data_IF_966949413337
#
_entry.id   IF_966949413337
#
_cell.length_a   1.000
_cell.length_b   1.000
_cell.length_c   1.000
_cell.angle_alpha   90.00
_cell.angle_beta   90.00
_cell.angle_gamma   90.00
#
_symmetry.space_group_name_H-M   'P 1'
#
loop_
_entity.id
_entity.type
_entity.pdbx_description
1 polymer ?
#
# COMPACT_ATOMS: atom_id res chain seq x y z
N UNK A 1 2.97 22.46 5.52
CA UNK A 1 4.52 21.82 6.55
C UNK A 1 4.27 21.03 7.68
N UNK A 2 4.70 20.25 7.68
CA UNK A 2 5.34 19.42 9.29
C UNK A 2 6.33 20.71 9.90
N UNK A 3 6.00 20.33 11.15
CA UNK A 3 6.46 21.41 12.42
C UNK A 3 7.41 20.05 13.44
N UNK A 4 7.03 18.45 13.33
CA UNK A 4 7.74 18.01 13.79
C UNK A 4 9.09 17.66 13.52
N UNK A 5 10.02 17.92 14.26
CA UNK A 5 11.78 17.80 13.86
C UNK A 5 12.35 16.51 13.42
N UNK A 6 11.24 15.25 13.97
CA UNK A 6 11.82 14.22 13.32
C UNK A 6 11.68 13.99 11.82
N UNK A 7 10.08 14.39 11.61
CA UNK A 7 9.69 14.51 10.14
C UNK A 7 10.37 15.03 9.28
N UNK A 8 10.62 16.29 9.74
CA UNK A 8 11.44 17.77 8.86
C UNK A 8 13.18 16.86 8.65
N UNK A 9 13.74 16.47 9.54
CA UNK A 9 14.90 15.33 9.27
C UNK A 9 14.61 14.33 8.55
N UNK A 10 13.39 13.72 8.27
CA UNK A 10 13.56 12.74 7.19
C UNK A 10 13.54 13.32 5.68
N UNK A 11 12.45 14.04 5.63
CA UNK A 11 12.14 14.77 4.70
C UNK A 11 13.48 14.91 4.00
N UNK A 12 14.10 15.99 5.00
CA UNK A 12 15.68 17.15 4.73
C UNK A 12 16.57 15.43 4.05
N UNK A 13 16.32 14.85 4.43
CA UNK A 13 17.28 13.32 4.42
C UNK A 13 16.89 12.90 2.91
N UNK A 14 15.75 12.76 2.66
CA UNK A 14 15.38 12.50 1.50
C UNK A 14 15.27 12.89 0.15
N UNK A 15 15.31 14.26 0.48
CA UNK A 15 15.08 15.39 -0.49
C UNK A 15 16.89 15.67 -0.53
N UNK A 16 18.09 15.54 0.15
CA UNK A 16 19.57 15.34 -0.61
C UNK A 16 19.82 14.01 -0.91
N UNK A 17 18.97 12.68 -0.83
CA UNK A 17 19.39 11.57 -1.85
C UNK A 17 18.92 11.78 -3.24
N UNK A 18 18.12 12.82 -3.42
CA UNK A 18 17.62 12.66 -5.20
C UNK A 18 18.29 14.19 -5.70
N UNK A 19 19.26 13.65 -6.61
CA UNK A 19 19.73 14.96 -7.35
C UNK A 19 18.52 16.29 -8.24
N UNK A 20 18.88 17.09 -8.58
CA UNK A 20 17.57 18.18 -8.51
C UNK A 20 17.02 18.11 -9.88
N UNK A 21 17.94 17.17 -11.02
CA UNK A 21 17.35 16.92 -12.29
C UNK A 21 16.55 15.46 -12.05
N UNK A 22 16.34 15.04 -11.48
CA UNK A 22 15.75 13.88 -10.84
C UNK A 22 13.99 13.44 -12.06
N UNK A 23 13.61 15.22 -12.22
CA UNK A 23 12.58 15.10 -12.23
C UNK A 23 12.67 14.61 -14.28
N UNK A 24 13.83 14.62 -15.52
CA UNK A 24 14.38 14.06 -15.99
C UNK A 24 14.83 12.78 -16.27
N UNK A 25 14.48 12.00 -15.36
CA UNK A 25 14.80 10.71 -15.00
C UNK A 25 13.32 9.95 -16.20
N UNK A 26 14.20 8.67 -16.85
CA UNK A 26 13.53 7.71 -17.48
C UNK A 26 12.64 7.21 -16.36
N UNK A 27 12.01 5.75 -16.80
CA UNK A 27 11.36 5.02 -15.53
C UNK A 27 12.67 4.11 -15.34
N UNK A 28 13.57 3.49 -15.88
CA UNK A 28 14.90 3.17 -15.48
C UNK A 28 15.23 3.46 -15.17
N UNK A 29 16.00 4.93 -14.48
CA UNK A 29 16.41 5.73 -14.02
C UNK A 29 15.55 5.88 -12.44
N UNK A 30 14.62 6.19 -12.83
CA UNK A 30 14.01 6.42 -11.77
C UNK A 30 13.57 5.33 -10.56
N UNK A 31 13.70 4.10 -10.91
CA UNK A 31 13.79 2.71 -10.18
C UNK A 31 15.11 2.58 -9.47
N UNK A 32 16.11 2.67 -10.53
CA UNK A 32 17.68 3.00 -9.72
C UNK A 32 17.83 3.27 -8.86
N UNK A 33 17.28 4.76 -9.09
CA UNK A 33 17.24 5.61 -8.00
C UNK A 33 16.35 5.81 -6.64
N UNK A 34 15.04 5.25 -6.95
CA UNK A 34 14.44 4.11 -5.74
C UNK A 34 14.76 3.51 -4.91
N UNK A 35 15.44 2.64 -5.69
CA UNK A 35 16.13 1.19 -4.91
C UNK A 35 16.94 1.86 -3.77
N UNK A 36 18.18 2.56 -4.60
CA UNK A 36 19.04 2.89 -3.89
C UNK A 36 18.34 4.16 -2.90
N UNK A 37 17.61 4.49 -2.91
CA UNK A 37 17.03 5.20 -1.34
C UNK A 37 16.35 4.66 -0.54
N UNK A 38 15.96 3.41 -1.53
CA UNK A 38 15.41 2.75 -0.36
C UNK A 38 15.99 1.52 0.44
N UNK A 39 17.02 1.62 0.13
CA UNK A 39 18.16 0.58 0.35
C UNK A 39 18.87 1.80 1.57
N UNK A 40 19.11 3.12 1.32
CA UNK A 40 19.63 4.13 2.57
C UNK A 40 18.95 3.80 3.53
N UNK A 41 17.18 4.04 3.76
CA UNK A 41 16.75 4.08 4.42
C UNK A 41 16.12 3.10 5.14
N UNK A 42 16.62 1.82 4.61
CA UNK A 42 16.26 0.59 4.81
C UNK A 42 17.09 0.72 6.36
N UNK A 43 15.58 0.41 7.50
CA UNK A 43 15.95 -0.12 8.76
C UNK A 43 16.70 -1.58 9.03
N UNK A 44 17.20 -2.07 10.35
CA UNK A 44 17.78 -2.67 10.97
C UNK A 44 16.70 -4.39 10.40
N UNK A 45 16.68 -5.77 9.90
CA UNK A 45 16.49 -6.61 9.86
C UNK A 45 16.38 -7.58 10.44
N UNK A 46 14.89 -7.41 11.31
CA UNK A 46 14.35 -8.81 12.65
C UNK A 46 15.22 -10.49 12.28
N UNK A 47 15.92 -10.70 12.96
CA UNK A 47 16.63 -12.10 13.18
C UNK A 47 16.07 -13.26 12.96
N UNK A 48 14.53 -12.96 13.65
CA UNK A 48 13.26 -13.77 13.72
C UNK A 48 13.06 -14.24 13.31
N UNK A 49 12.32 -13.82 11.47
CA UNK A 49 12.22 -14.08 9.97
C UNK A 49 13.23 -14.83 8.81
N UNK A 50 12.91 -15.29 8.42
CA UNK A 50 13.27 -16.02 7.41
C UNK A 50 12.99 -15.62 6.17
N UNK A 51 13.33 -15.50 5.58
CA UNK A 51 13.31 -14.85 3.96
C UNK A 51 13.61 -16.23 3.04
N UNK A 52 12.78 -16.30 2.10
CA UNK A 52 12.61 -16.88 0.42
C UNK A 52 11.79 -16.24 -0.46
N UNK A 53 12.93 -16.19 -1.68
CA UNK A 53 11.60 -15.68 -2.96
C UNK A 53 11.18 -17.00 -3.57
N UNK A 54 10.07 -16.85 -4.07
CA UNK A 54 9.23 -17.92 -4.71
C UNK A 54 9.23 -16.94 -6.13
N UNK A 55 8.31 -17.97 -6.79
CA UNK A 55 7.80 -17.65 -8.22
C UNK A 55 6.39 -17.98 -7.61
N UNK A 56 5.66 -16.87 -8.28
CA UNK A 56 4.34 -17.64 -8.43
C UNK A 56 3.62 -17.20 -9.87
N UNK A 57 3.27 -18.42 -10.62
CA UNK A 57 2.86 -18.67 -11.92
C UNK A 57 1.05 -17.80 -12.40
N UNK A 58 1.51 -17.02 -12.83
CA UNK A 58 -0.05 -16.66 -13.53
C UNK A 58 -0.14 -17.08 -15.23
N UNK A 59 -1.60 -17.25 -15.66
CA UNK A 59 -1.55 -17.81 -16.99
C UNK A 59 -2.73 -16.83 -17.46
N UNK A 60 -3.02 -15.45 -17.55
CA UNK A 60 -3.22 -14.97 -18.18
C UNK A 60 -2.60 -13.63 -18.12
N UNK A 61 -1.67 -13.34 -19.00
CA UNK A 61 -0.27 -13.86 -19.99
C UNK A 61 -0.51 -14.62 -19.34
N UNK A 62 0.85 -15.57 -19.72
CA UNK A 62 1.48 -17.16 -18.72
C UNK A 62 2.61 -16.09 -18.11
N UNK A 63 2.93 -15.90 -17.35
CA UNK A 63 4.28 -15.04 -16.84
C UNK A 63 4.76 -15.87 -15.40
N UNK A 64 5.86 -15.44 -14.77
CA UNK A 64 6.01 -15.64 -13.58
C UNK A 64 6.18 -14.45 -12.54
N UNK A 65 5.39 -14.51 -11.49
CA UNK A 65 5.40 -13.43 -10.89
C UNK A 65 6.46 -13.26 -9.71
N UNK A 66 7.38 -12.66 -9.33
CA UNK A 66 8.41 -12.61 -8.32
C UNK A 66 7.96 -12.37 -7.12
N UNK A 67 8.01 -13.17 -6.09
CA UNK A 67 7.13 -13.00 -5.00
C UNK A 67 8.35 -13.35 -3.49
N UNK A 68 8.42 -12.59 -2.54
CA UNK A 68 9.56 -12.93 -1.60
C UNK A 68 8.36 -13.19 -0.02
N UNK A 69 8.49 -14.72 0.44
CA UNK A 69 7.91 -14.67 1.78
C UNK A 69 8.82 -14.26 3.13
N UNK A 70 8.32 -14.01 3.83
CA UNK A 70 8.76 -13.36 5.42
C UNK A 70 8.10 -14.62 6.22
N UNK A 71 8.60 -15.36 6.70
CA UNK A 71 7.98 -16.33 7.84
C UNK A 71 8.64 -15.80 8.94
N UNK A 72 7.76 -15.41 10.39
CA UNK A 72 8.30 -15.52 11.58
C UNK A 72 8.32 -16.99 12.45
N UNK A 73 9.56 -17.17 13.69
CA UNK A 73 9.68 -17.94 13.80
C UNK A 73 8.76 -18.59 15.17
N UNK A 74 8.10 -17.33 15.61
CA UNK A 74 6.96 -17.21 16.57
C UNK A 74 5.67 -17.86 15.83
N UNK A 75 5.48 -17.95 14.70
CA UNK A 75 3.79 -18.71 14.15
C UNK A 75 2.92 -18.41 15.38
N UNK A 76 2.85 -17.37 15.70
CA UNK A 76 1.32 -17.32 16.62
C UNK A 76 -0.15 -16.56 16.10
N UNK A 77 0.07 -16.52 14.62
CA UNK A 77 -1.09 -16.54 13.77
C UNK A 77 -0.75 -17.51 12.74
N UNK A 78 -0.83 -18.61 13.25
CA UNK A 78 -0.49 -19.58 12.04
C UNK A 78 -1.75 -19.72 10.79
N UNK A 79 -1.71 -20.18 9.54
CA UNK A 79 -3.07 -19.99 8.85
C UNK A 79 -3.27 -18.84 8.35
N UNK A 80 -2.71 -17.48 8.88
CA UNK A 80 -3.06 -16.45 8.29
C UNK A 80 -1.89 -15.61 7.40
N UNK A 81 -1.96 -14.81 6.58
CA UNK A 81 -0.72 -14.29 5.98
C UNK A 81 -1.29 -13.14 5.06
N UNK A 82 -0.41 -12.02 5.30
CA UNK A 82 -0.16 -10.83 4.03
C UNK A 82 0.19 -10.61 3.17
N UNK A 83 -0.93 -10.52 2.48
CA UNK A 83 -0.14 -10.31 0.66
C UNK A 83 0.04 -8.96 1.03
N UNK A 84 1.03 -8.43 1.05
CA UNK A 84 1.53 -6.80 0.97
C UNK A 84 2.00 -6.19 -0.86
N UNK A 85 1.33 -5.38 -0.78
CA UNK A 85 1.69 -4.81 -1.98
C UNK A 85 2.43 -3.83 -1.81
N UNK A 86 3.97 -3.40 -2.31
CA UNK A 86 3.87 -2.11 -2.67
C UNK A 86 3.89 -1.00 -2.99
N UNK A 87 3.95 0.44 -2.37
CA UNK A 87 3.80 1.71 -2.95
C UNK A 87 5.21 1.82 -4.05
N UNK A 88 4.83 3.03 -4.97
CA UNK A 88 5.73 3.46 -5.58
C UNK A 88 5.24 4.20 -7.15
N UNK A 89 4.07 5.14 -6.60
CA UNK A 89 2.80 5.05 -8.09
C UNK A 89 2.62 4.29 -9.07
N UNK A 90 2.77 2.93 -9.07
CA UNK A 90 2.66 1.83 -9.49
C UNK A 90 3.92 2.07 -10.96
N UNK A 91 4.91 2.80 -10.84
CA UNK A 91 6.32 2.87 -11.45
C UNK A 91 7.42 2.41 -11.04
N UNK A 92 7.52 2.62 -9.52
CA UNK A 92 8.58 2.35 -8.71
C UNK A 92 8.61 0.89 -7.86
N UNK A 93 9.37 0.77 -7.28
CA UNK A 93 9.25 -0.05 -6.32
C UNK A 93 9.41 -1.35 -6.43
N UNK A 94 9.72 -2.88 -5.49
CA UNK A 94 9.70 -4.01 -5.92
C UNK A 94 9.83 -4.75 -4.33
N UNK A 95 10.35 -5.93 -4.68
CA UNK A 95 10.75 -7.07 -3.04
C UNK A 95 11.61 -5.84 -2.07
N UNK A 96 12.93 -5.60 -2.43
CA UNK A 96 13.59 -4.66 -1.78
C UNK A 96 12.91 -3.44 -1.08
N UNK A 97 12.43 -3.01 -2.03
CA UNK A 97 11.79 -1.36 -1.10
C UNK A 97 11.33 -1.94 -0.05
N UNK A 98 10.65 -2.46 0.38
CA UNK A 98 9.52 -2.40 1.54
C UNK A 98 10.47 -4.08 2.52
N UNK A 99 11.00 -4.53 1.94
CA UNK A 99 11.67 -5.86 2.43
C UNK A 99 11.53 -5.31 3.93
N UNK A 100 12.14 -4.40 4.82
CA UNK A 100 12.66 -4.17 6.28
C UNK A 100 11.19 -3.89 7.03
N UNK A 101 10.35 -3.34 6.17
CA UNK A 101 8.55 -3.32 6.63
C UNK A 101 8.06 -4.82 6.80
N UNK A 102 7.97 -5.07 5.63
CA UNK A 102 7.45 -6.47 5.72
C UNK A 102 8.04 -7.78 6.80
N UNK A 103 9.48 -7.81 6.62
CA UNK A 103 10.44 -8.59 8.18
C UNK A 103 9.87 -7.84 9.08
N UNK A 104 9.64 -6.44 9.35
CA UNK A 104 9.44 -6.05 10.56
C UNK A 104 7.60 -6.85 10.94
N UNK A 105 6.97 -6.25 10.26
CA UNK A 105 5.78 -6.90 10.74
C UNK A 105 5.24 -8.03 10.97
N UNK A 106 5.92 -9.36 10.19
CA UNK A 106 6.07 -10.56 10.55
C UNK A 106 6.86 -10.47 11.33
N UNK A 107 8.28 -10.16 12.06
CA UNK A 107 8.37 -10.33 13.48
C UNK A 107 7.32 -10.12 14.72
N UNK A 108 6.65 -8.82 14.35
CA UNK A 108 6.17 -8.27 15.59
C UNK A 108 4.72 -9.24 15.53
N UNK A 109 3.98 -9.60 14.45
CA UNK A 109 3.31 -10.34 15.02
C UNK A 109 2.64 -11.70 14.75
N UNK A 110 3.60 -12.23 14.44
CA UNK A 110 3.57 -13.85 13.70
C UNK A 110 3.03 -14.10 12.54
N UNK A 111 2.68 -13.23 11.73
CA UNK A 111 1.89 -13.17 10.67
C UNK A 111 3.25 -13.60 10.02
N UNK A 112 3.08 -14.58 8.73
CA UNK A 112 3.57 -14.61 7.48
C UNK A 112 3.48 -13.08 6.60
N UNK A 113 4.52 -12.78 5.57
CA UNK A 113 4.33 -12.15 5.00
C UNK A 113 4.37 -12.28 3.89
N UNK A 114 3.93 -12.63 2.64
CA UNK A 114 4.21 -12.08 0.95
C UNK A 114 4.09 -10.94 0.80
N UNK A 115 5.17 -10.96 0.21
CA UNK A 115 5.41 -9.52 -1.02
C UNK A 115 5.70 -9.90 -2.54
N UNK A 116 4.47 -9.07 -2.92
CA UNK A 116 5.13 -9.36 -4.81
C UNK A 116 5.78 -8.26 -5.43
N UNK A 117 6.38 -8.45 -6.53
CA UNK A 117 6.64 -7.43 -7.43
C UNK A 117 5.66 -7.21 -9.14
N UNK A 118 4.91 -7.00 -8.27
CA UNK A 118 3.56 -6.55 -9.78
C UNK A 118 4.07 -5.90 -10.64
N UNK A 119 3.71 -5.94 -11.93
CA UNK A 119 4.14 -5.38 -13.25
C UNK A 119 3.66 -3.69 -13.06
N UNK A 120 5.21 -3.25 -13.37
CA UNK A 120 5.07 -1.63 -13.47
C UNK A 120 4.62 -0.96 -14.24
N UNK A 121 3.74 -0.15 -14.71
CA UNK A 121 3.68 1.07 -15.06
C UNK A 121 5.34 1.88 -15.86
N UNK A 122 5.27 2.86 -17.10
CA UNK A 122 3.96 2.63 -18.22
C UNK A 122 4.31 0.89 -19.20
N UNK A 123 5.12 0.21 -18.77
CA UNK A 123 5.22 -0.83 -19.85
C UNK A 123 4.24 -1.94 -19.86
N UNK A 124 3.71 -2.02 -18.35
CA UNK A 124 1.89 -2.64 -18.29
C UNK A 124 1.42 -1.88 -17.73
N UNK A 125 0.58 -0.97 -17.99
CA UNK A 125 -0.42 -0.32 -17.62
C UNK A 125 -1.60 -1.27 -17.11
N UNK A 126 -2.81 -0.28 -16.48
CA UNK A 126 -3.64 -1.43 -15.72
C UNK A 126 -4.59 -2.33 -17.16
N UNK A 127 -5.12 -3.30 -16.89
CA UNK A 127 -5.26 -3.64 -15.38
C UNK A 127 -4.18 -4.18 -14.97
N UNK A 128 -2.56 -4.70 -15.83
CA UNK A 128 -1.51 -5.53 -15.62
C UNK A 128 -1.46 -5.85 -13.97
N UNK A 129 -1.45 -4.76 -12.86
CA UNK A 129 -1.07 -4.57 -11.46
C UNK A 129 -1.57 -5.25 -11.10
N UNK A 130 -3.39 -5.11 -11.07
CA UNK A 130 -4.53 -5.98 -10.46
C UNK A 130 -4.16 -7.02 -10.89
N UNK A 131 -4.25 -7.86 -12.17
CA UNK A 131 -4.14 -9.09 -12.67
C UNK A 131 -3.07 -9.80 -11.68
N UNK A 132 -1.85 -9.15 -11.68
CA UNK A 132 -0.37 -9.76 -10.94
C UNK A 132 -1.31 -9.95 -9.29
N UNK A 133 -1.85 -9.12 -8.46
CA UNK A 133 -2.19 -9.11 -7.12
C UNK A 133 -3.23 -10.13 -7.32
N UNK A 134 -3.96 -10.48 -8.16
CA UNK A 134 -5.21 -11.58 -8.21
C UNK A 134 -5.20 -12.61 -8.31
N UNK A 135 -3.53 -12.87 -9.09
CA UNK A 135 -3.20 -14.31 -9.46
C UNK A 135 -2.29 -14.61 -7.60
N UNK A 136 -1.70 -13.52 -7.01
CA UNK A 136 -1.00 -14.25 -5.96
C UNK A 136 -2.08 -14.28 -5.09
N UNK A 137 -2.96 -13.56 -4.73
CA UNK A 137 -3.85 -13.80 -3.96
C UNK A 137 -4.76 -15.37 -4.12
N UNK A 138 -4.74 -15.66 -5.24
CA UNK A 138 -5.62 -17.14 -5.53
C UNK A 138 -4.91 -17.94 -5.40
N UNK A 139 -3.49 -18.05 -5.54
CA UNK A 139 -2.04 -19.05 -5.17
C UNK A 139 -2.06 -19.13 -3.63
N UNK A 140 -2.29 -18.01 -3.17
CA UNK A 140 -1.95 -17.90 -1.50
C UNK A 140 -3.62 -19.21 -0.72
N UNK A 141 -4.29 -18.34 -1.47
CA UNK A 141 -5.54 -18.92 -0.85
C UNK A 141 -6.12 -20.61 -1.56
N UNK A 142 -5.20 -20.81 -2.33
CA UNK A 142 -4.93 -22.38 -2.76
C UNK A 142 -4.49 -23.32 -1.99
N UNK A 143 -3.70 -22.46 -1.19
CA UNK A 143 -2.56 -22.99 -0.47
C UNK A 143 -3.35 -23.40 1.16
N UNK A 144 -5.07 -22.91 1.24
CA UNK A 144 -5.27 -23.03 2.38
C UNK A 144 -5.13 -22.13 3.27
N UNK A 145 -4.94 -20.85 2.57
CA UNK A 145 -3.85 -19.52 3.80
C UNK A 145 -5.50 -18.41 3.96
N UNK A 146 -5.46 -18.30 4.61
CA UNK A 146 -6.15 -16.83 5.44
C UNK A 146 -5.81 -15.59 4.51
N UNK A 147 -5.85 -14.55 3.84
CA UNK A 147 -5.04 -14.04 3.26
C UNK A 147 -5.76 -12.00 3.51
N UNK A 148 -4.72 -11.53 4.38
CA UNK A 148 -5.15 -10.21 4.65
C UNK A 148 -4.47 -9.58 3.90
N UNK A 149 -4.95 -8.55 3.23
CA UNK A 149 -4.49 -7.92 1.68
C UNK A 149 -3.95 -6.48 2.28
N UNK A 150 -3.04 -5.96 1.97
CA UNK A 150 -2.62 -4.66 2.63
C UNK A 150 -1.59 -4.16 1.54
N UNK A 151 -1.08 -2.89 1.73
CA UNK A 151 -0.01 -1.84 1.10
C UNK A 151 0.11 -0.48 1.27
N UNK A 152 1.00 0.22 0.83
CA UNK A 152 1.16 1.65 0.77
C UNK A 152 0.61 2.12 -0.41
N UNK A 153 0.49 3.34 -0.05
CA UNK A 153 0.18 3.88 -1.56
C UNK A 153 -0.24 4.09 -2.73
N UNK A 154 0.24 3.44 -3.89
CA UNK A 154 -0.42 2.45 -5.03
C UNK A 154 -0.35 1.13 -4.78
N UNK A 155 0.11 0.78 -4.15
CA UNK A 155 -0.17 -0.57 -2.65
C UNK A 155 -1.54 -1.10 -2.33
N UNK A 156 -1.54 0.35 -1.69
CA UNK A 156 -3.20 0.54 -0.82
C UNK A 156 -4.39 0.22 -1.90
N UNK A 157 -3.93 0.89 -2.93
CA UNK A 157 -5.22 1.56 -4.04
C UNK A 157 -5.48 -0.18 -4.64
N UNK A 158 -4.32 -0.79 -4.80
CA UNK A 158 -4.39 -2.27 -5.12
C UNK A 158 -4.98 -3.11 -4.43
N UNK A 159 -4.96 -3.15 -3.11
CA UNK A 159 -5.57 -3.99 -2.50
C UNK A 159 -6.88 -3.71 -1.90
N UNK A 160 -7.49 -2.17 -1.92
CA UNK A 160 -8.55 -2.05 -2.33
C UNK A 160 -9.86 -2.05 -3.19
N UNK A 161 -9.04 -2.08 -4.94
CA UNK A 161 -8.92 -2.58 -6.12
C UNK A 161 -9.34 -4.32 -6.15
N UNK A 162 -8.56 -4.98 -5.45
CA UNK A 162 -8.59 -6.49 -5.31
C UNK A 162 -9.77 -7.05 -4.49
N UNK A 163 -10.33 -6.03 -3.33
CA UNK A 163 -11.26 -6.69 -3.04
C UNK A 163 -12.86 -6.23 -3.87
N UNK A 164 -12.76 -5.22 -4.20
CA UNK A 164 -13.78 -4.65 -5.24
C UNK A 164 -13.96 -5.53 -5.89
N UNK A 165 -12.64 -5.84 -6.94
CA UNK A 165 -12.67 -7.13 -8.06
C UNK A 165 -13.44 -8.78 -8.04
N UNK A 166 -12.64 -8.97 -6.53
CA UNK A 166 -13.50 -10.34 -6.15
C UNK A 166 -14.41 -10.42 -5.35
N UNK A 167 -15.09 -9.41 -4.72
CA UNK A 167 -16.62 -9.02 -4.22
C UNK A 167 -17.56 -9.21 -6.53
N UNK A 168 -17.17 -8.50 -7.46
CA UNK A 168 -17.59 -8.23 -8.57
C UNK A 168 -17.73 -9.57 -9.16
N UNK A 169 -16.67 -10.33 -9.21
CA UNK A 169 -16.69 -11.58 -9.57
C UNK A 169 -17.57 -12.86 -8.86
N UNK A 170 -17.75 -12.78 -7.56
CA UNK A 170 -18.39 -13.76 -6.72
C UNK A 170 -17.13 -14.06 -6.54
N UNK A 171 -16.47 -14.32 -6.09
CA UNK A 171 -14.87 -14.58 -5.48
C UNK A 171 -14.79 -14.69 -4.40
N UNK A 172 -13.73 -15.45 -3.84
CA UNK A 172 -13.84 -15.58 -1.84
C UNK A 172 -12.67 -13.66 -1.71
N UNK A 173 -13.14 -13.80 -0.99
CA UNK A 173 -13.18 -12.49 -0.22
C UNK A 173 -11.51 -12.81 0.48
N UNK A 174 -10.30 -11.83 0.71
CA UNK A 174 -9.69 -11.80 1.87
C UNK A 174 -10.11 -11.37 3.05
N UNK A 175 -9.37 -11.42 4.11
CA UNK A 175 -9.88 -11.81 5.45
C UNK A 175 -10.51 -10.15 6.43
N UNK A 176 -9.95 -9.44 5.36
CA UNK A 176 -9.11 -7.83 5.79
C UNK A 176 -8.14 -7.10 4.70
N UNK A 177 -7.98 -6.13 4.93
CA UNK A 177 -7.47 -5.08 4.48
C UNK A 177 -6.67 -4.42 5.67
N UNK A 178 -5.44 -3.75 4.64
CA UNK A 178 -4.54 -2.99 5.69
C UNK A 178 -4.11 -1.92 4.83
N UNK A 179 -4.51 -0.63 4.71
CA UNK A 179 -4.72 0.46 3.78
C UNK A 179 -3.77 1.70 4.44
N UNK A 180 -2.16 2.07 3.57
CA UNK A 180 -1.74 2.51 4.10
C UNK A 180 -1.46 3.73 2.94
N UNK A 181 -2.19 5.35 3.37
CA UNK A 181 -1.97 6.46 2.87
C UNK A 181 -2.54 6.37 1.31
N UNK A 182 -3.84 5.73 1.21
CA UNK A 182 -3.68 4.79 -0.02
C UNK A 182 -4.38 6.05 -1.34
N UNK A 183 -4.01 6.14 -2.14
CA UNK A 183 -4.40 6.53 -3.50
C UNK A 183 -5.90 6.22 -4.11
N UNK A 184 -7.04 6.45 -3.68
CA UNK A 184 -8.53 5.58 -3.91
C UNK A 184 -8.84 6.50 -5.12
N UNK A 185 -8.59 7.57 -5.60
CA UNK A 185 -9.08 8.23 -6.86
C UNK A 185 -10.45 9.18 -6.40
N UNK A 186 -10.49 10.00 -5.46
CA UNK A 186 -10.81 11.08 -4.66
C UNK A 186 -10.96 11.98 -5.62
N UNK A 187 -11.81 13.15 -5.37
CA UNK A 187 -11.73 14.29 -6.19
C UNK A 187 -10.72 15.77 -5.96
N UNK A 188 -10.16 15.35 -7.14
CA UNK A 188 -8.78 16.37 -6.78
C UNK A 188 -8.83 18.21 -6.85
N UNK A 189 -10.15 18.44 -7.26
CA UNK A 189 -10.69 19.67 -6.98
C UNK A 189 -10.74 20.67 -5.23
N UNK A 190 -10.59 19.25 -4.54
CA UNK A 190 -11.07 19.68 -3.37
C UNK A 190 -10.15 19.07 -2.09
N UNK A 191 -10.79 19.67 -0.61
CA UNK A 191 -10.05 18.92 0.36
C UNK A 191 -8.56 18.51 0.31
N UNK A 192 -8.31 17.74 0.89
CA UNK A 192 -6.59 17.20 0.94
C UNK A 192 -6.05 17.83 -0.51
N UNK A 193 -6.24 17.34 -1.83
CA UNK A 193 -5.76 17.21 -2.42
C UNK A 193 -5.54 18.98 -2.98
N UNK A 194 -6.45 20.03 -2.41
CA UNK A 194 -5.92 21.26 -2.65
C UNK A 194 -5.17 22.10 -1.43
N UNK A 195 -5.50 21.49 -0.23
CA UNK A 195 -5.30 21.99 1.35
C UNK A 195 -3.47 21.58 1.11
N UNK A 196 -3.00 20.45 0.63
CA UNK A 196 -1.74 19.73 0.93
C UNK A 196 -1.16 19.66 -0.89
N UNK A 197 -1.57 20.09 -1.70
CA UNK A 197 -1.35 20.16 -3.25
C UNK A 197 0.82 19.93 -3.10
N UNK A 198 1.12 21.29 -2.52
CA UNK A 198 2.53 21.26 -2.26
C UNK A 198 3.23 20.78 -1.58
N UNK A 199 2.56 19.65 -0.83
CA UNK A 199 3.14 18.59 0.41
C UNK A 199 4.10 18.47 -0.07
N UNK A 200 5.08 17.78 0.85
CA UNK A 200 6.58 16.92 0.90
C UNK A 200 5.93 16.02 0.56
N UNK A 201 7.07 15.10 -0.30
CA UNK A 201 6.76 14.08 -0.60
C UNK A 201 5.80 13.24 -1.61
N UNK A 202 4.74 13.93 -1.60
CA UNK A 202 4.05 13.96 -2.97
C UNK A 202 3.47 15.06 -3.19
N UNK A 203 3.38 15.24 -4.03
CA UNK A 203 2.33 16.60 -4.54
C UNK A 203 0.72 15.87 -5.17
N UNK A 204 0.14 17.22 -5.48
CA UNK A 204 -1.16 16.48 -6.21
C UNK A 204 -0.87 16.42 -7.45
N UNK A 205 0.22 17.01 -8.08
CA UNK A 205 0.59 17.25 -9.69
C UNK A 205 1.21 15.60 -10.32
N UNK A 206 1.97 15.18 -8.92
CA UNK A 206 2.76 13.92 -8.93
C UNK A 206 1.79 12.34 -8.87
N UNK A 207 1.03 12.81 -8.19
CA UNK A 207 -0.30 12.16 -7.73
C UNK A 207 -0.97 11.61 -9.21
N UNK A 208 -1.31 12.86 -9.77
CA UNK A 208 -1.78 13.18 -11.11
C UNK A 208 -1.15 12.37 -12.53
N UNK A 209 0.17 12.58 -12.24
CA UNK A 209 1.07 11.84 -13.49
C UNK A 209 1.44 10.34 -13.52
N UNK A 210 1.31 9.88 -12.12
CA UNK A 210 1.10 8.80 -11.50
C UNK A 210 -0.11 8.21 -11.82
N UNK A 211 -0.88 8.51 -11.63
CA UNK A 211 -2.47 7.62 -12.33
C UNK A 211 -2.33 8.21 -13.89
N UNK A 212 -1.71 8.94 -14.32
CA UNK A 212 -2.07 9.11 -15.98
C UNK A 212 -1.09 7.43 -16.75
N UNK A 213 0.29 7.57 -15.80
CA UNK A 213 1.20 6.12 -16.23
C UNK A 213 0.47 4.79 -16.33
N UNK A 214 -0.16 4.58 -14.75
CA UNK A 214 -0.96 3.77 -14.82
C UNK A 214 -2.06 3.61 -15.78
N UNK A 215 -3.15 4.05 -16.08
CA UNK A 215 -4.17 4.67 -16.59
C UNK A 215 -3.79 4.19 -17.73
N UNK A 216 -2.70 4.24 -18.38
CA UNK A 216 -1.89 4.43 -20.13
C UNK A 216 -2.38 5.50 -20.89
N UNK A 217 -2.72 7.18 -20.10
CA UNK A 217 -3.16 7.80 -20.77
C UNK A 217 -4.50 8.35 -20.72
N UNK A 218 -5.56 7.12 -20.01
CA UNK A 218 -6.79 7.25 -19.95
C UNK A 218 -6.80 8.76 -18.85
N UNK A 219 -7.86 9.70 -19.20
CA UNK A 219 -8.45 11.01 -18.85
C UNK A 219 -9.02 10.25 -17.35
N UNK A 220 -8.56 10.88 -16.11
CA UNK A 220 -9.03 10.34 -15.03
C UNK A 220 -10.48 11.18 -14.88
N UNK A 221 -11.19 12.07 -15.17
CA UNK A 221 -12.40 12.34 -15.27
C UNK A 221 -13.59 11.60 -16.31
N UNK A 222 -12.69 11.21 -17.27
CA UNK A 222 -13.71 10.31 -18.01
C UNK A 222 -13.69 9.14 -17.52
N UNK A 223 -12.99 8.39 -16.90
CA UNK A 223 -12.76 7.03 -16.20
C UNK A 223 -13.95 6.85 -14.84
N UNK A 224 -14.81 5.94 -14.94
CA UNK A 224 -15.45 5.32 -13.77
C UNK A 224 -15.12 3.87 -13.47
N UNK A 225 -14.04 3.52 -13.39
CA UNK A 225 -13.76 2.38 -12.92
C UNK A 225 -12.93 2.12 -11.82
N UNK A 226 -13.94 1.50 -11.28
CA UNK A 226 -13.56 1.27 -9.60
C UNK A 226 -11.75 0.64 -9.44
N UNK A 227 -11.97 -0.20 -10.73
CA UNK A 227 -10.43 -1.19 -10.22
C UNK A 227 -9.24 0.09 -10.78
N UNK A 228 -9.55 0.93 -11.18
CA UNK A 228 -8.73 2.43 -11.21
C UNK A 228 -8.47 3.24 -10.07
N UNK A 229 -9.91 3.44 -9.66
CA UNK A 229 -10.03 4.72 -8.70
C UNK A 229 -11.21 3.87 -7.88
N UNK A 230 -10.89 2.87 -6.59
CA UNK A 230 -12.09 2.64 -5.56
C UNK A 230 -13.06 3.21 -5.15
N UNK A 231 -12.75 4.30 -4.93
CA UNK A 231 -13.96 5.67 -4.73
C UNK A 231 -14.95 6.04 -6.10
N UNK A 232 -15.11 5.42 -7.04
CA UNK A 232 -15.39 5.21 -8.31
C UNK A 232 -16.68 4.09 -8.24
N UNK A 233 -16.37 3.39 -6.70
CA UNK A 233 -17.40 2.21 -6.83
C UNK A 233 -18.72 2.51 -5.94
N UNK A 234 -19.95 2.06 -6.72
CA UNK A 234 -21.26 2.48 -6.39
C UNK A 234 -22.03 2.14 -4.69
N UNK A 235 -21.07 1.15 -4.52
CA UNK A 235 -21.38 0.68 -3.02
C UNK A 235 -20.31 -0.50 -2.66
N UNK A 236 -20.01 -0.57 -0.93
CA UNK A 236 -19.10 -1.02 -0.55
C UNK A 236 -19.75 -2.07 0.32
N UNK A 237 -21.13 -2.93 0.10
CA UNK A 237 -21.74 -3.94 0.76
C UNK A 237 -20.62 -5.31 0.56
N UNK A 238 -20.46 -6.02 1.49
CA UNK A 238 -19.85 -7.27 1.95
C UNK A 238 -18.11 -6.76 1.59
N UNK A 239 -17.93 -5.95 1.60
CA UNK A 239 -16.23 -5.58 1.32
C UNK A 239 -15.52 -6.27 2.37
N UNK A 240 -14.27 -6.66 2.66
CA UNK A 240 -13.79 -7.41 4.47
C UNK A 240 -13.22 -5.77 4.91
N UNK A 241 -13.44 -6.39 6.37
CA UNK A 241 -13.22 -5.36 7.64
C UNK A 241 -11.79 -4.50 7.01
N UNK A 242 -11.85 -3.46 7.11
CA UNK A 242 -10.32 -2.73 6.84
C UNK A 242 -10.38 -1.77 8.22
N UNK A 243 -8.53 -2.06 7.87
CA UNK A 243 -7.96 -0.98 9.16
C UNK A 243 -7.18 0.27 8.32
N UNK A 244 -7.58 1.52 7.92
CA UNK A 244 -6.96 2.44 6.99
C UNK A 244 -6.32 3.78 8.02
N UNK A 245 -4.71 4.05 6.97
CA UNK A 245 -4.54 4.82 8.10
C UNK A 245 -3.89 6.06 6.96
N UNK A 246 -3.83 6.96 7.58
CA UNK A 246 -3.40 8.08 6.47
C UNK A 246 -2.38 9.22 7.39
N UNK A 247 -1.41 9.70 6.17
CA UNK A 247 -0.81 11.04 6.86
C UNK A 247 -1.76 12.53 6.77
N UNK A 248 -1.51 13.09 7.66
CA UNK A 248 -1.81 13.96 7.53
C UNK A 248 -1.83 15.36 6.70
N UNK A 249 -0.04 16.11 6.31
CA UNK A 249 0.43 16.74 5.30
C UNK A 249 0.59 15.83 4.08
N UNK A 250 -0.67 15.46 3.29
CA UNK A 250 -0.79 14.27 2.19
C UNK A 250 -1.75 14.86 1.54
N UNK A 251 -1.77 15.18 -0.03
CA UNK A 251 -2.84 15.22 -0.86
C UNK A 251 -4.02 14.18 -0.96
N UNK A 252 -3.48 12.70 -0.59
CA UNK A 252 -4.38 11.34 -0.56
C UNK A 252 -5.17 11.04 0.95
N UNK A 253 -4.58 11.72 1.69
CA UNK A 253 -5.25 12.26 3.48
C UNK A 253 -7.12 11.82 2.83
N UNK A 254 -7.66 12.43 2.31
CA UNK A 254 -9.12 12.33 2.10
C UNK A 254 -9.49 11.42 2.04
N UNK A 255 -8.37 10.84 0.74
CA UNK A 255 -9.15 9.24 -0.03
C UNK A 255 -9.79 8.32 1.32
N UNK A 256 -8.40 7.95 1.88
CA UNK A 256 -8.87 7.43 3.24
C UNK A 256 -9.74 7.19 4.17
N UNK A 257 -10.13 8.42 4.44
CA UNK A 257 -10.93 8.72 5.16
C UNK A 257 -12.54 8.73 4.54
N UNK A 258 -12.84 8.96 3.44
CA UNK A 258 -14.09 8.82 2.54
C UNK A 258 -14.20 7.69 2.54
N UNK A 259 -12.91 6.61 1.96
CA UNK A 259 -13.49 5.27 1.63
C UNK A 259 -14.09 4.41 3.02
N UNK A 260 -13.43 5.07 4.10
CA UNK A 260 -13.92 4.42 5.37
C UNK A 260 -15.35 4.97 5.52
N UNK A 261 -15.56 5.96 5.53
CA UNK A 261 -17.25 6.17 5.87
C UNK A 261 -18.11 5.86 4.83
N UNK A 262 -17.72 5.49 3.76
CA UNK A 262 -18.55 4.63 2.60
C UNK A 262 -18.57 3.05 3.38
N UNK A 263 -17.58 2.79 3.60
CA UNK A 263 -17.45 0.76 3.95
C UNK A 263 -18.54 0.68 5.28
N UNK A 264 -18.38 1.88 6.14
CA UNK A 264 -19.60 2.35 7.64
C UNK A 264 -20.70 2.24 7.30
N UNK A 265 -20.90 3.03 5.85
CA UNK A 265 -22.30 4.05 5.71
C UNK A 265 -22.86 2.29 4.81
N UNK A 266 -22.00 1.70 4.57
CA UNK A 266 -22.35 -0.01 3.92
C UNK A 266 -22.59 -1.12 4.54
N UNK A 267 -22.17 -0.97 6.41
CA UNK A 267 -22.26 -1.48 7.21
C UNK A 267 -20.62 -2.75 7.18
N UNK A 268 -19.97 -2.14 6.53
CA UNK A 268 -18.78 -2.90 6.89
C UNK A 268 -17.72 -2.43 7.69
N UNK A 269 -17.06 -3.26 8.59
CA UNK A 269 -16.22 -3.16 9.69
C UNK A 269 -15.34 -2.25 9.45
N UNK A 270 -14.77 -0.83 9.67
CA UNK A 270 -13.50 -0.20 9.13
C UNK A 270 -12.56 1.22 10.46
N UNK A 271 -11.77 0.89 10.54
CA UNK A 271 -11.27 1.87 11.52
C UNK A 271 -9.89 3.04 10.34
N UNK A 272 -10.36 4.24 10.69
CA UNK A 272 -9.84 5.42 10.18
C UNK A 272 -8.78 5.55 11.44
N UNK A 273 -7.52 6.18 11.17
CA UNK A 273 -6.59 6.88 11.91
C UNK A 273 -5.35 7.52 10.86
N UNK A 274 -5.83 8.77 11.02
CA UNK A 274 -4.81 9.98 10.45
C UNK A 274 -3.94 10.23 11.16
N UNK A 275 -3.05 9.95 10.94
CA UNK A 275 -1.51 10.29 11.53
C UNK A 275 -1.18 11.81 11.41
N UNK A 276 -0.91 12.55 12.66
CA UNK A 276 -0.96 13.87 12.70
C UNK A 276 0.48 14.57 12.23
N UNK A 277 1.19 15.57 11.79
CA UNK A 277 2.42 15.66 11.28
C UNK A 277 3.17 14.87 10.34
N UNK A 278 2.83 13.64 9.79
CA UNK A 278 3.40 12.59 8.95
C UNK A 278 3.18 13.05 7.62
N UNK A 279 3.38 12.89 6.44
CA UNK A 279 4.08 13.06 5.43
C UNK A 279 3.35 11.79 4.76
N UNK A 280 3.09 11.97 3.48
CA UNK A 280 3.35 10.73 2.20
C UNK A 280 4.74 9.87 2.39
N UNK A 281 4.27 8.27 2.68
CA UNK A 281 5.95 7.53 2.47
C UNK A 281 6.12 7.56 3.88
N UNK A 282 5.78 8.35 4.78
CA UNK A 282 6.25 7.80 6.41
C UNK A 282 6.83 6.28 6.75
N UNK A 283 6.12 5.54 6.01
CA UNK A 283 6.54 4.09 6.29
C UNK A 283 8.17 4.17 6.26
N UNK A 284 9.20 4.63 5.78
CA UNK A 284 10.11 4.74 5.88
C UNK A 284 10.96 5.76 6.64
N UNK A 285 10.35 6.13 7.31
CA UNK A 285 10.87 7.09 8.34
C UNK A 285 10.50 6.06 10.20
N UNK A 286 10.54 5.53 10.38
CA UNK A 286 9.56 5.03 11.38
C UNK A 286 11.03 4.61 12.34
N UNK A 287 12.10 4.48 11.36
CA UNK A 287 13.47 4.60 12.43
C UNK A 287 14.04 5.95 12.64
N UNK A 288 13.58 6.82 12.10
CA UNK A 288 14.01 8.18 12.36
C UNK A 288 12.72 9.05 12.82
N UNK A 289 11.53 8.50 13.05
CA UNK A 289 10.15 9.58 13.88
C UNK A 289 9.92 8.65 14.82
N UNK A 290 9.24 8.96 16.04
CA UNK A 290 8.60 8.05 16.98
C UNK A 290 7.03 8.36 16.30
N UNK A 291 6.18 9.18 15.94
CA UNK A 291 5.27 8.99 15.25
C UNK A 291 5.25 8.01 13.92
N UNK A 292 5.72 8.20 13.73
CA UNK A 292 6.49 6.63 12.39
C UNK A 292 6.18 5.67 13.19
N UNK A 293 7.01 5.08 13.82
CA UNK A 293 7.37 4.11 14.61
C UNK A 293 6.13 3.61 15.48
N UNK A 294 5.21 4.65 16.21
CA UNK A 294 3.93 4.43 16.56
C UNK A 294 2.80 3.88 15.97
N UNK A 295 2.75 4.69 14.40
CA UNK A 295 1.86 4.21 13.55
C UNK A 295 2.47 2.88 12.97
N UNK A 296 3.46 2.60 13.10
CA UNK A 296 3.84 1.40 12.36
C UNK A 296 3.47 0.01 13.22
N UNK A 297 3.76 0.28 14.46
CA UNK A 297 3.19 -0.63 15.65
C UNK A 297 1.91 -0.99 15.52
N UNK A 298 1.08 0.27 15.54
CA UNK A 298 -0.76 0.38 15.35
C UNK A 298 -1.21 -0.37 14.10
N UNK A 299 -0.70 -0.62 13.16
CA UNK A 299 -0.60 -1.30 11.98
C UNK A 299 -0.63 -2.76 12.18
N UNK A 300 1.00 -2.86 12.82
CA UNK A 300 0.82 -4.20 13.43
C UNK A 300 -0.47 -5.33 14.33
N UNK A 301 -0.78 -3.80 15.34
CA UNK A 301 -1.91 -4.53 16.18
C UNK A 301 -3.25 -4.62 15.19
N UNK A 302 -3.60 -3.83 14.42
CA UNK A 302 -4.69 -4.02 13.00
C UNK A 302 -3.55 -5.36 12.59
N UNK A 303 -2.78 -5.65 12.20
CA UNK A 303 -3.23 -7.20 11.62
C UNK A 303 -3.22 -8.07 12.51
N UNK A 304 -3.06 -8.56 13.39
CA UNK A 304 -3.41 -9.31 14.54
C UNK A 304 -5.34 -9.29 14.27
N UNK A 305 -5.34 -7.95 14.63
CA UNK A 305 -6.98 -7.94 14.86
C UNK A 305 -7.55 -8.73 13.66
N UNK A 306 -7.44 -8.02 12.77
CA UNK A 306 -7.87 -8.64 11.94
C UNK A 306 -7.39 -10.15 11.34
N UNK A 307 -6.10 -10.59 11.52
CA UNK A 307 -5.83 -12.19 11.48
C UNK A 307 -6.92 -12.99 12.12
N UNK A 308 -7.43 -12.24 13.72
CA UNK A 308 -8.49 -12.64 14.73
C UNK A 308 -9.54 -12.66 14.21
N UNK A 309 -10.37 -11.71 13.43
CA UNK A 309 -11.44 -11.16 12.89
C UNK A 309 -12.36 -10.20 14.11
N UNK A 310 -11.73 -9.87 14.62
CA UNK A 310 -11.73 -9.12 16.05
C UNK A 310 -11.64 -7.71 16.09
N UNK A 311 -11.36 -6.57 14.74
CA UNK A 311 -11.48 -5.56 14.35
C UNK A 311 -12.62 -4.71 15.21
N UNK A 312 -12.40 -3.87 15.65
CA UNK A 312 -13.41 -2.99 16.02
C UNK A 312 -13.18 -1.44 15.98
N UNK A 313 -14.19 -0.82 15.70
CA UNK A 313 -14.43 0.16 15.72
C UNK A 313 -14.07 0.66 17.14
N UNK A 314 -13.44 1.38 17.86
CA UNK A 314 -13.30 2.25 19.21
C UNK A 314 -14.57 3.01 19.23
N UNK A 315 -15.39 3.23 19.92
CA UNK A 315 -16.38 3.57 20.25
C UNK A 315 -15.93 5.42 21.09
#
# INVERSE_FOLDING_TARGET
MPTDPEVLAYIARTNAFYPADAYTFTAEENRAWYNRYAAEMRGPMPGAVSTTDIGISATSPQRTIPARRYRSTQQANAGTVLLYLHGGGFLLGGLESHADACSGWCAATGIDVVAIAYRLAPEHPHPAQLDDVQAAFAYLHAQGLRVIVGGDSAGGNLAAALCLRQRAQGGVMPVGQLLIYPGLGGDTSRGSYVSNAYAPMLTTAESAMYFGLRAGGLDRESTSDPELMPLRATDFCGLPPAFVVTADIDPLRDDGQIYVQRLQADGVTAVYRNEPELVHGYLRARHMSRRAAASFEAMGDALVQLAQGRLAVNA
#
